data_IF_034578441731
#
_entry.id   IF_034578441731
#
_cell.length_a   1.000
_cell.length_b   1.000
_cell.length_c   1.000
_cell.angle_alpha   90.00
_cell.angle_beta   90.00
_cell.angle_gamma   90.00
#
_symmetry.space_group_name_H-M   'P 1'
#
loop_
_entity.id
_entity.type
_entity.pdbx_description
1 polymer ?
#
# COMPACT_ATOMS: atom_id res chain seq x y z
N UNK A 1 -41.45 31.33 17.84
CA UNK A 1 -42.37 30.90 16.81
C UNK A 1 -42.10 30.03 16.12
N UNK A 2 -42.12 28.44 16.27
CA UNK A 2 -41.85 27.86 16.15
C UNK A 2 -42.54 27.19 14.46
N UNK A 3 -41.94 26.84 13.61
CA UNK A 3 -42.21 26.05 12.76
C UNK A 3 -43.17 24.95 12.28
N UNK A 4 -44.67 25.20 12.36
CA UNK A 4 -45.91 23.75 12.25
C UNK A 4 -45.29 23.50 11.07
N UNK A 5 -44.66 22.32 11.30
CA UNK A 5 -44.21 21.51 9.94
C UNK A 5 -46.08 20.42 9.09
N UNK A 6 -46.06 21.02 8.38
CA UNK A 6 -47.40 20.48 7.19
C UNK A 6 -47.61 18.90 7.51
N UNK A 7 -48.80 17.78 7.28
CA UNK A 7 -49.29 17.31 7.46
C UNK A 7 -48.80 16.18 6.60
N UNK A 8 -48.30 16.90 5.39
CA UNK A 8 -47.52 15.53 4.25
C UNK A 8 -45.91 15.31 5.23
N UNK A 9 -45.36 15.73 6.01
CA UNK A 9 -44.76 15.84 6.33
C UNK A 9 -44.43 14.89 7.65
N UNK A 10 -45.68 14.69 8.34
CA UNK A 10 -46.05 13.73 9.56
C UNK A 10 -46.50 12.19 8.81
N UNK A 11 -46.91 12.67 8.03
CA UNK A 11 -47.38 10.89 7.33
C UNK A 11 -46.31 10.15 6.89
N UNK A 12 -45.06 10.72 6.75
CA UNK A 12 -43.75 10.08 6.31
C UNK A 12 -42.89 9.15 7.60
N UNK A 13 -43.51 9.75 8.95
CA UNK A 13 -42.59 9.69 9.74
C UNK A 13 -43.71 8.89 10.88
N UNK A 14 -44.71 9.03 10.67
CA UNK A 14 -45.03 7.70 11.57
C UNK A 14 -45.15 6.53 11.39
N UNK A 15 -44.84 6.06 12.71
CA UNK A 15 -44.63 4.68 12.58
C UNK A 15 -45.64 3.61 11.91
N UNK A 16 -46.93 3.92 12.08
CA UNK A 16 -47.98 2.99 11.37
C UNK A 16 -48.08 2.52 9.95
N UNK A 17 -47.49 3.63 9.26
CA UNK A 17 -47.41 3.86 8.40
C UNK A 17 -45.70 3.65 7.32
N UNK A 18 -45.02 3.27 7.95
CA UNK A 18 -43.97 2.61 7.70
C UNK A 18 -44.13 1.32 7.63
N UNK A 19 -43.57 0.81 5.77
CA UNK A 19 -43.38 -0.37 5.29
C UNK A 19 -42.02 -1.54 5.77
N UNK A 20 -42.91 -2.40 6.68
CA UNK A 20 -42.27 -2.64 7.49
C UNK A 20 -41.34 -3.88 6.00
N UNK A 21 -40.36 -3.76 6.04
CA UNK A 21 -39.69 -4.97 4.80
C UNK A 21 -39.13 -5.70 6.28
N UNK A 22 -39.60 -7.50 6.04
CA UNK A 22 -38.38 -8.32 6.66
C UNK A 22 -37.44 -8.52 5.63
N UNK A 23 -36.28 -8.39 6.71
CA UNK A 23 -35.00 -8.54 6.07
C UNK A 23 -35.04 -9.95 5.59
N UNK A 24 -34.93 -10.31 4.24
CA UNK A 24 -34.58 -11.69 3.89
C UNK A 24 -33.17 -11.81 4.37
N UNK A 25 -33.11 -12.93 5.64
CA UNK A 25 -31.69 -13.40 6.00
C UNK A 25 -31.65 -14.29 4.81
N UNK A 26 -29.88 -13.77 3.82
CA UNK A 26 -29.91 -14.89 2.91
C UNK A 26 -28.47 -15.87 3.50
N UNK A 27 -28.88 -17.44 3.75
CA UNK A 27 -28.15 -18.31 3.82
C UNK A 27 -27.04 -18.50 2.95
N UNK A 28 -25.72 -17.58 2.98
CA UNK A 28 -24.94 -17.90 1.96
C UNK A 28 -24.54 -19.38 1.86
N UNK A 29 -24.37 -20.30 0.67
CA UNK A 29 -24.02 -21.59 0.65
C UNK A 29 -22.69 -21.60 0.01
N UNK A 30 -21.14 -21.90 1.38
CA UNK A 30 -19.97 -21.77 0.78
C UNK A 30 -19.15 -22.26 -0.77
N UNK A 31 -20.07 -23.31 -0.72
CA UNK A 31 -19.47 -23.39 -1.93
C UNK A 31 -19.99 -22.83 -3.36
N UNK A 32 -21.38 -22.96 -3.44
CA UNK A 32 -22.31 -22.73 -4.84
C UNK A 32 -21.93 -21.17 -4.44
N UNK A 33 -21.61 -20.39 -4.10
CA UNK A 33 -21.54 -19.15 -4.42
C UNK A 33 -20.28 -18.20 -4.28
N UNK A 34 -19.71 -19.06 -4.09
CA UNK A 34 -17.84 -18.97 -4.16
C UNK A 34 -17.68 -19.46 -5.48
N UNK A 35 -18.12 -20.75 -6.41
CA UNK A 35 -17.96 -21.05 -7.81
C UNK A 35 -17.52 -20.38 -8.62
N UNK A 36 -18.43 -19.57 -8.93
CA UNK A 36 -18.72 -17.80 -10.12
C UNK A 36 -17.23 -17.12 -9.57
N UNK A 37 -16.77 -16.81 -8.18
CA UNK A 37 -15.77 -16.53 -7.64
C UNK A 37 -14.44 -17.16 -8.52
N UNK A 38 -14.57 -18.29 -7.78
CA UNK A 38 -13.30 -19.33 -8.50
C UNK A 38 -13.00 -19.53 -9.48
N UNK A 39 -14.13 -19.91 -10.37
CA UNK A 39 -13.90 -19.13 -11.80
C UNK A 39 -13.39 -18.52 -12.38
N UNK A 40 -13.94 -17.30 -11.63
CA UNK A 40 -13.41 -15.32 -12.71
C UNK A 40 -11.52 -16.03 -12.14
N UNK A 41 -11.29 -15.80 -11.23
CA UNK A 41 -10.08 -16.20 -10.61
C UNK A 41 -9.32 -16.21 -11.21
N UNK A 42 -9.29 -17.98 -11.66
CA UNK A 42 -8.75 -18.98 -12.13
C UNK A 42 -8.72 -17.85 -13.83
N UNK A 43 -9.52 -17.65 -14.07
CA UNK A 43 -9.50 -17.03 -15.90
C UNK A 43 -8.84 -16.10 -16.02
N UNK A 44 -8.77 -14.95 -14.75
CA UNK A 44 -7.94 -13.90 -14.88
C UNK A 44 -6.22 -14.12 -14.87
N UNK A 45 -6.39 -14.79 -13.72
CA UNK A 45 -4.71 -15.74 -13.28
C UNK A 45 -4.15 -16.29 -14.58
N UNK A 46 -5.20 -16.56 -15.83
CA UNK A 46 -4.33 -17.17 -16.98
C UNK A 46 -4.46 -16.29 -17.70
N UNK A 47 -5.19 -15.47 -17.79
CA UNK A 47 -4.75 -13.84 -18.36
C UNK A 47 -3.66 -13.01 -17.94
N UNK A 48 -3.62 -12.89 -16.98
CA UNK A 48 -1.90 -12.15 -16.54
C UNK A 48 -0.74 -12.59 -16.56
N UNK A 49 -0.79 -13.79 -17.18
CA UNK A 49 0.57 -14.17 -17.25
C UNK A 49 1.30 -15.21 -15.95
N UNK A 50 2.48 -15.45 -16.22
CA UNK A 50 3.31 -15.60 -15.17
C UNK A 50 3.62 -14.52 -14.33
N UNK A 51 3.67 -14.74 -12.98
CA UNK A 51 3.85 -13.39 -11.86
C UNK A 51 5.34 -13.35 -11.94
N UNK A 52 5.81 -11.86 -12.54
CA UNK A 52 7.13 -11.63 -12.85
C UNK A 52 7.74 -10.90 -11.79
N UNK A 53 8.72 -11.09 -11.33
CA UNK A 53 9.57 -10.03 -9.96
C UNK A 53 9.55 -8.83 -10.72
N UNK A 54 9.31 -8.14 -9.91
CA UNK A 54 9.68 -6.57 -10.37
C UNK A 54 10.86 -6.25 -9.91
N UNK A 55 11.65 -5.48 -10.04
CA UNK A 55 12.60 -5.03 -9.57
C UNK A 55 12.60 -4.21 -8.45
N UNK A 56 13.13 -3.87 -7.61
CA UNK A 56 13.22 -3.51 -6.28
C UNK A 56 13.63 -1.46 -7.20
N UNK A 57 12.52 -0.92 -6.83
CA UNK A 57 12.77 0.86 -7.51
C UNK A 57 12.69 1.61 -5.91
N UNK A 58 13.95 2.26 -6.00
CA UNK A 58 13.92 4.08 -5.42
C UNK A 58 14.81 4.58 -5.31
N UNK A 59 15.24 5.72 -6.44
CA UNK A 59 16.13 6.40 -6.57
C UNK A 59 15.53 7.88 -5.98
N UNK A 60 15.89 9.19 -4.94
CA UNK A 60 15.45 10.13 -4.44
C UNK A 60 16.50 10.81 -4.51
N UNK A 61 15.86 12.56 -5.79
CA UNK A 61 16.82 13.39 -6.28
C UNK A 61 16.20 14.74 -6.42
N UNK A 62 16.16 15.86 -5.87
CA UNK A 62 15.65 17.22 -5.77
C UNK A 62 13.94 17.15 -5.32
N UNK A 63 13.61 16.29 -4.53
CA UNK A 63 12.35 16.24 -3.86
C UNK A 63 11.21 15.44 -4.95
N UNK A 64 11.86 14.80 -5.94
CA UNK A 64 11.01 14.61 -6.35
C UNK A 64 10.95 13.17 -6.94
N UNK A 65 10.07 12.18 -6.57
CA UNK A 65 9.83 10.90 -6.76
C UNK A 65 10.11 10.47 -8.46
N UNK A 66 10.98 10.13 -8.75
CA UNK A 66 11.55 9.42 -10.43
C UNK A 66 11.54 8.21 -10.79
N UNK A 67 10.90 7.08 -11.12
CA UNK A 67 10.58 6.08 -11.34
C UNK A 67 11.46 6.02 -12.49
N UNK A 68 12.43 5.08 -12.20
CA UNK A 68 13.59 4.54 -13.78
C UNK A 68 13.70 3.26 -13.69
N UNK A 69 13.86 2.76 -14.91
CA UNK A 69 14.28 0.80 -15.22
C UNK A 69 15.92 0.95 -15.28
N UNK A 70 15.80 0.85 -13.78
CA UNK A 70 17.31 0.31 -13.41
C UNK A 70 17.76 -0.88 -14.14
N UNK A 71 19.22 -1.26 -14.69
CA UNK A 71 19.45 -2.33 -15.15
C UNK A 71 19.58 -3.32 -13.93
N UNK A 72 19.65 -5.54 -14.51
CA UNK A 72 20.29 -5.88 -13.09
C UNK A 72 21.20 -5.80 -13.13
N UNK A 73 22.06 -5.86 -14.12
CA UNK A 73 24.04 -5.37 -13.60
C UNK A 73 24.01 -4.45 -12.83
N UNK A 74 23.40 -2.86 -12.41
CA UNK A 74 23.50 -1.91 -11.45
C UNK A 74 23.21 -2.58 -10.39
N UNK A 75 21.95 -3.36 -10.44
CA UNK A 75 21.67 -3.97 -9.60
C UNK A 75 22.67 -5.06 -8.65
N UNK A 76 23.41 -5.36 -9.06
CA UNK A 76 24.38 -6.25 -8.88
C UNK A 76 25.52 -5.94 -8.46
N UNK A 77 26.15 -4.55 -8.43
CA UNK A 77 27.05 -3.44 -8.21
C UNK A 77 26.75 -2.32 -6.35
N UNK A 78 25.49 -3.17 -6.29
CA UNK A 78 25.19 -2.70 -5.14
C UNK A 78 26.19 -3.09 -4.16
N UNK A 79 26.89 -2.32 -2.95
CA UNK A 79 27.96 -2.99 -2.30
C UNK A 79 27.66 -2.29 -0.56
N UNK A 80 27.03 -1.47 -0.69
CA UNK A 80 26.51 -0.87 0.65
C UNK A 80 25.18 -0.44 1.00
N UNK A 81 24.26 -1.24 2.18
CA UNK A 81 23.21 -1.17 2.02
C UNK A 81 22.85 0.27 3.28
N UNK A 82 21.90 0.86 3.96
CA UNK A 82 21.73 2.11 4.84
C UNK A 82 20.58 1.73 5.55
N UNK A 83 20.76 1.29 6.71
CA UNK A 83 19.67 0.77 7.72
C UNK A 83 19.23 1.85 8.89
N UNK A 84 18.40 1.97 9.52
CA UNK A 84 17.64 3.06 9.99
C UNK A 84 17.50 2.35 11.30
N UNK A 85 17.97 2.58 12.30
CA UNK A 85 17.16 1.88 14.03
C UNK A 85 15.67 2.80 14.10
N UNK A 86 14.45 1.79 14.15
CA UNK A 86 13.50 2.95 14.59
C UNK A 86 12.51 2.11 15.70
N UNK A 87 11.46 2.49 16.21
CA UNK A 87 10.87 1.70 17.61
C UNK A 87 10.46 0.13 17.31
N UNK A 88 10.02 0.13 15.85
CA UNK A 88 9.18 -0.91 15.18
C UNK A 88 10.41 -1.65 14.78
N UNK A 89 11.69 -1.44 14.72
CA UNK A 89 12.94 -2.55 14.48
C UNK A 89 14.04 -1.85 13.63
N UNK A 90 14.98 -2.25 13.21
CA UNK A 90 16.29 -2.28 11.94
C UNK A 90 15.14 -2.06 10.35
N UNK A 91 15.31 -0.64 10.17
CA UNK A 91 15.09 -0.78 8.58
C UNK A 91 16.02 -0.30 7.60
N UNK A 92 15.51 -1.06 6.45
CA UNK A 92 16.79 -0.56 5.10
C UNK A 92 16.06 0.48 4.35
N UNK A 93 16.43 1.66 4.30
CA UNK A 93 16.23 2.74 3.14
C UNK A 93 16.45 2.54 1.78
N UNK A 94 17.90 1.81 1.48
CA UNK A 94 18.42 1.55 0.29
C UNK A 94 19.86 1.14 0.05
N UNK A 95 20.42 1.36 -0.84
CA UNK A 95 21.74 0.85 -0.99
C UNK A 95 22.48 1.67 -2.44
N UNK A 96 23.68 1.80 -2.31
CA UNK A 96 24.47 2.31 -2.38
C UNK A 96 25.69 1.61 -3.10
N UNK A 97 26.44 2.07 -4.61
CA UNK A 97 27.06 2.02 -5.73
C UNK A 97 28.87 1.33 -4.45
N UNK A 98 29.17 2.56 -4.09
CA UNK A 98 30.51 2.71 -3.26
C UNK A 98 29.67 3.19 -1.76
N UNK A 99 31.36 2.75 -1.12
CA UNK A 99 31.01 3.41 0.54
C UNK A 99 31.11 5.29 0.48
N UNK A 100 31.55 5.96 -0.43
CA UNK A 100 31.67 7.27 -0.60
C UNK A 100 30.03 7.95 -0.89
N UNK A 101 29.17 7.24 -1.32
CA UNK A 101 28.12 7.57 -1.50
C UNK A 101 27.37 7.34 -0.46
N UNK A 102 27.10 6.19 0.20
CA UNK A 102 26.50 5.82 1.99
C UNK A 102 26.74 6.91 2.49
N UNK A 103 27.99 7.37 2.63
CA UNK A 103 28.65 8.64 3.26
C UNK A 103 28.11 9.87 3.31
N UNK A 104 28.20 10.18 2.01
CA UNK A 104 27.33 11.37 1.80
C UNK A 104 25.83 11.38 2.26
N UNK A 105 25.22 10.15 1.40
CA UNK A 105 23.52 10.14 1.90
C UNK A 105 23.35 10.00 3.66
N UNK A 106 24.38 9.39 4.27
CA UNK A 106 24.26 9.63 6.05
C UNK A 106 24.82 11.08 6.33
N UNK A 107 25.59 11.83 5.60
CA UNK A 107 25.84 13.04 6.50
C UNK A 107 24.28 13.67 6.17
N UNK A 108 23.98 13.44 4.97
CA UNK A 108 22.80 14.53 5.07
C UNK A 108 21.57 13.98 5.83
N UNK A 109 21.54 12.85 6.14
CA UNK A 109 20.41 12.42 6.70
C UNK A 109 20.64 13.12 8.19
N UNK A 110 22.03 12.66 8.88
CA UNK A 110 22.08 12.97 10.36
C UNK A 110 22.17 14.75 9.80
N UNK A 111 22.23 15.25 9.27
CA UNK A 111 22.67 17.24 9.32
C UNK A 111 20.29 17.49 8.92
N UNK A 112 19.67 16.67 7.85
CA UNK A 112 18.95 17.47 7.88
C UNK A 112 17.48 16.63 8.83
N UNK A 113 17.48 15.88 9.32
CA UNK A 113 16.76 14.48 10.03
C UNK A 113 17.05 14.79 11.64
N UNK A 114 18.80 14.41 11.63
CA UNK A 114 18.94 14.29 13.30
C UNK A 114 18.91 12.52 13.19
N UNK A 115 18.70 12.05 12.05
CA UNK A 115 18.46 10.15 12.14
C UNK A 115 20.23 9.96 11.92
N UNK A 116 20.59 8.56 13.07
CA UNK A 116 21.83 7.78 12.38
C UNK A 116 21.35 6.95 11.89
N UNK A 117 22.24 6.74 11.09
CA UNK A 117 22.02 5.32 9.93
C UNK A 117 23.64 4.84 10.05
N UNK A 118 22.80 3.32 10.43
CA UNK A 118 24.42 2.26 9.66
C UNK A 118 24.14 1.94 8.29
N UNK A 119 25.55 1.68 8.20
CA UNK A 119 26.37 1.36 7.13
C UNK A 119 26.80 -0.09 6.61
N UNK A 120 26.14 -0.57 6.25
CA UNK A 120 26.27 -2.24 5.95
C UNK A 120 26.95 -2.81 4.52
N UNK A 121 27.89 -3.52 4.30
CA UNK A 121 28.51 -4.05 3.10
C UNK A 121 27.22 -5.10 2.60
N UNK A 122 26.64 -5.18 1.49
CA UNK A 122 26.31 -5.87 1.09
C UNK A 122 26.89 -7.65 0.87
N UNK A 123 26.21 -8.41 1.03
CA UNK A 123 27.44 -9.83 0.86
C UNK A 123 26.76 -10.68 -0.07
#
# INVERSE_FOLDING_TARGET
>A
MGILMGRAFRDGVSQENKVRMRVKKRSWRPLADLQGLSGRTRSIGNEMGPLVDVPAMVRIEDEKWIFERISQETLTHLTHRLIVHEAEGPRTLGATLDLETAMQVAQGMARTEGSVVLIEPLR
#
